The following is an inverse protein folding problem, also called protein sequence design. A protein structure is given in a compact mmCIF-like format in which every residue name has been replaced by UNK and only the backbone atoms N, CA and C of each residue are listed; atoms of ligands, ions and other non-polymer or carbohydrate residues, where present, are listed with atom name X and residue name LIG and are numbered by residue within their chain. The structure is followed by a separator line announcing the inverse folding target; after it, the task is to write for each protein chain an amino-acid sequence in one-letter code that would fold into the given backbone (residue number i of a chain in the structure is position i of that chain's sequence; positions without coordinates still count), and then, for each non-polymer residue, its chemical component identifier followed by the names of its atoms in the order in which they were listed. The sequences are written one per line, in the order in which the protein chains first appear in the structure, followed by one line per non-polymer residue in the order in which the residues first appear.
data_IF_617397239682
#
_entry.id   IF_617397239682
#
_cell.length_a   1.000
_cell.length_b   1.000
_cell.length_c   1.000
_cell.angle_alpha   90.00
_cell.angle_beta   90.00
_cell.angle_gamma   90.00
#
_symmetry.space_group_name_H-M   'P 1'
#
loop_
_entity.id
_entity.type
_entity.pdbx_description
1 polymer ?
#
# COMPACT_ATOMS: atom_id res chain seq x y z
N UNK A 1 19.24 -2.91 29.22
CA UNK A 1 19.15 -2.70 28.02
C UNK A 1 18.77 -4.10 27.24
N UNK A 2 18.74 -4.07 25.81
CA UNK A 2 18.45 -5.27 25.13
C UNK A 2 19.87 -5.42 24.32
N UNK A 3 20.19 -6.85 24.17
CA UNK A 3 21.73 -7.21 23.67
C UNK A 3 21.28 -7.37 22.21
N UNK A 4 22.18 -6.90 21.68
CA UNK A 4 22.07 -7.44 19.77
C UNK A 4 23.69 -7.86 18.99
N UNK A 5 23.02 -9.23 18.26
CA UNK A 5 23.97 -9.43 17.88
C UNK A 5 24.24 -9.12 15.98
N UNK A 6 24.92 -9.15 16.17
CA UNK A 6 25.21 -8.39 14.09
C UNK A 6 26.08 -9.90 13.77
N UNK A 7 25.90 -10.22 12.72
CA UNK A 7 26.53 -10.62 11.95
C UNK A 7 26.34 -10.82 10.62
N UNK A 8 27.50 -10.40 9.93
CA UNK A 8 27.79 -9.80 8.81
C UNK A 8 29.19 -9.55 8.55
N UNK A 9 29.40 -10.09 6.85
CA UNK A 9 30.88 -10.09 6.44
C UNK A 9 31.51 -8.81 5.90
N UNK A 10 30.69 -8.16 5.33
CA UNK A 10 31.10 -7.00 4.91
C UNK A 10 30.87 -5.77 6.03
N UNK A 11 32.37 -5.31 6.45
CA UNK A 11 32.92 -4.69 7.68
C UNK A 11 32.25 -3.25 8.00
N UNK A 12 31.88 -2.87 6.86
CA UNK A 12 31.41 -1.41 6.13
C UNK A 12 29.72 -1.34 7.04
N UNK A 13 29.06 -2.53 6.52
CA UNK A 13 28.27 -2.35 6.85
C UNK A 13 27.35 -2.81 8.06
N UNK A 14 28.38 -3.93 8.60
CA UNK A 14 28.51 -4.59 9.94
C UNK A 14 28.67 -2.79 10.87
N UNK A 15 29.44 -1.94 11.04
CA UNK A 15 30.33 -1.13 11.24
C UNK A 15 28.97 -0.03 11.69
N UNK A 16 28.23 0.41 10.12
CA UNK A 16 27.28 0.93 10.58
C UNK A 16 26.08 1.12 11.25
N UNK A 17 25.50 -0.58 11.32
CA UNK A 17 24.66 -0.82 12.02
C UNK A 17 24.58 -1.08 13.43
N UNK A 18 26.25 -1.41 13.32
CA UNK A 18 26.41 -0.98 15.11
C UNK A 18 26.39 0.41 15.36
N UNK A 19 26.91 1.30 14.97
CA UNK A 19 26.79 2.53 15.49
C UNK A 19 25.61 3.25 15.64
N UNK A 20 24.38 3.06 14.84
CA UNK A 20 23.16 2.98 14.61
C UNK A 20 22.51 2.63 15.38
N UNK A 21 22.82 1.69 16.08
CA UNK A 21 21.78 0.29 17.05
C UNK A 21 22.72 1.20 18.54
N UNK A 22 23.44 1.46 18.46
CA UNK A 22 24.72 1.56 20.10
C UNK A 22 23.94 3.30 20.08
N UNK A 23 23.78 3.97 19.25
CA UNK A 23 23.33 5.62 19.22
C UNK A 23 21.94 5.00 19.81
N UNK A 24 21.18 4.23 19.44
CA UNK A 24 19.91 4.30 20.18
C UNK A 24 19.43 2.95 21.04
N UNK A 25 20.58 2.84 21.94
CA UNK A 25 20.62 2.69 23.34
C UNK A 25 20.80 1.35 23.43
N UNK A 26 20.75 0.68 22.65
CA UNK A 26 21.40 -0.73 22.32
C UNK A 26 22.83 -1.32 22.44
N UNK A 27 22.92 -2.25 23.54
CA UNK A 27 24.39 -3.36 23.30
C UNK A 27 24.64 -4.07 22.12
N UNK A 28 25.48 -3.77 21.70
CA UNK A 28 25.58 -4.12 20.16
C UNK A 28 26.99 -4.80 20.40
N UNK A 29 27.14 -6.54 19.80
CA UNK A 29 28.03 -7.30 19.80
C UNK A 29 28.23 -7.37 18.19
N UNK A 30 29.26 -7.43 17.01
CA UNK A 30 29.41 -8.00 15.84
C UNK A 30 30.37 -8.70 15.65
N UNK A 31 29.92 -9.84 14.76
CA UNK A 31 31.02 -10.47 14.01
C UNK A 31 30.56 -11.18 12.43
N UNK A 32 31.67 -11.75 11.93
CA UNK A 32 31.79 -11.36 10.67
C UNK A 32 31.30 -12.78 9.81
N UNK A 33 31.51 -13.86 10.82
CA UNK A 33 30.35 -15.13 10.20
C UNK A 33 29.73 -15.86 11.50
N UNK A 34 29.23 -16.74 11.01
CA UNK A 34 28.55 -17.81 12.53
C UNK A 34 29.44 -18.90 13.61
N UNK A 35 30.60 -18.52 12.34
CA UNK A 35 31.61 -19.51 13.38
C UNK A 35 32.46 -18.33 14.38
N UNK A 36 32.52 -17.38 14.13
CA UNK A 36 33.34 -16.77 14.41
C UNK A 36 32.40 -15.98 15.39
N UNK A 37 31.10 -15.74 15.45
CA UNK A 37 29.66 -15.62 16.31
C UNK A 37 29.93 -16.77 17.54
N UNK A 38 29.51 -17.85 17.13
CA UNK A 38 29.66 -18.81 17.87
C UNK A 38 31.14 -19.20 18.70
N UNK A 39 32.07 -18.65 18.25
CA UNK A 39 33.43 -18.67 18.93
C UNK A 39 33.33 -17.67 20.61
N UNK A 40 33.03 -16.50 19.96
CA UNK A 40 33.18 -15.35 20.73
C UNK A 40 32.12 -15.42 21.62
N UNK A 41 30.64 -15.87 21.27
CA UNK A 41 29.62 -15.68 21.98
C UNK A 41 29.02 -16.56 22.37
N UNK A 42 27.87 -16.57 23.37
CA UNK A 42 26.63 -17.48 23.96
C UNK A 42 25.59 -16.58 23.52
N UNK A 43 25.38 -17.43 21.84
CA UNK A 43 24.06 -17.23 21.00
C UNK A 43 23.06 -16.51 21.81
N UNK A 44 22.38 -17.78 23.41
CA UNK A 44 21.20 -17.42 23.65
C UNK A 44 21.04 -16.37 24.53
N UNK A 45 22.50 -15.42 25.13
CA UNK A 45 22.57 -14.47 25.77
C UNK A 45 21.67 -13.20 24.98
N UNK A 46 21.31 -13.33 23.55
CA UNK A 46 21.18 -12.05 23.18
C UNK A 46 19.68 -12.05 22.84
N UNK A 47 19.28 -10.71 22.70
CA UNK A 47 17.55 -10.34 22.46
C UNK A 47 17.32 -10.49 21.44
N UNK A 48 18.22 -10.14 20.72
CA UNK A 48 18.11 -10.02 18.62
C UNK A 48 19.38 -10.53 18.07
N UNK A 49 19.34 -11.48 17.00
CA UNK A 49 20.24 -11.95 16.44
C UNK A 49 20.06 -10.89 14.99
N UNK A 50 20.87 -10.06 14.37
CA UNK A 50 20.75 -9.97 12.73
C UNK A 50 21.61 -10.07 12.21
N UNK A 51 21.65 -10.59 10.74
CA UNK A 51 22.00 -11.16 9.98
C UNK A 51 21.86 -11.24 8.95
N UNK A 52 23.07 -11.41 7.85
CA UNK A 52 23.01 -11.45 6.19
C UNK A 52 21.95 -12.93 6.24
N UNK A 53 21.53 -12.85 5.02
CA UNK A 53 21.08 -14.70 4.55
C UNK A 53 22.33 -15.03 4.10
N UNK A 54 23.63 -14.33 3.33
CA UNK A 54 24.51 -15.43 2.50
C UNK A 54 25.97 -14.92 3.53
N UNK A 55 26.03 -15.92 4.16
CA UNK A 55 27.46 -15.40 5.17
C UNK A 55 28.58 -16.22 4.01
N UNK A 56 29.42 -16.14 4.65
CA UNK A 56 30.72 -17.28 3.78
C UNK A 56 30.61 -18.03 4.98
N UNK A 57 31.00 -19.40 4.59
CA UNK A 57 30.67 -20.34 4.59
C UNK A 57 29.40 -21.02 5.00
N UNK A 58 28.25 -20.78 6.09
CA UNK A 58 27.02 -21.59 6.31
C UNK A 58 26.42 -19.87 5.89
N UNK A 59 25.05 -20.65 5.80
CA UNK A 59 24.16 -19.32 5.61
C UNK A 59 23.52 -18.82 7.03
N UNK A 60 23.40 -17.73 6.64
CA UNK A 60 22.65 -16.84 7.89
C UNK A 60 21.42 -17.74 9.07
N UNK A 61 20.62 -18.29 7.89
CA UNK A 61 19.15 -19.12 8.44
C UNK A 61 19.55 -20.43 9.24
N UNK A 62 20.92 -20.39 9.54
CA UNK A 62 21.62 -21.62 10.62
C UNK A 62 21.52 -21.19 12.12
N UNK A 63 21.47 -19.70 12.02
CA UNK A 63 21.58 -18.88 13.46
C UNK A 63 20.39 -19.47 14.00
N UNK A 64 19.10 -19.35 13.32
CA UNK A 64 17.47 -20.25 13.62
C UNK A 64 17.69 -21.26 14.42
N UNK A 65 18.50 -22.17 13.76
CA UNK A 65 18.79 -23.45 14.43
C UNK A 65 19.37 -23.69 15.95
N UNK A 66 20.50 -22.67 15.53
CA UNK A 66 21.69 -22.71 16.84
C UNK A 66 21.16 -21.99 18.03
N UNK A 67 20.62 -20.60 17.51
CA UNK A 67 19.39 -20.17 19.07
C UNK A 67 18.24 -19.93 18.59
N UNK A 68 17.26 -21.65 18.86
CA UNK A 68 15.80 -21.04 18.61
C UNK A 68 14.94 -20.97 19.82
N UNK A 69 15.53 -19.94 21.19
CA UNK A 69 14.64 -19.18 21.74
C UNK A 69 15.04 -17.61 21.55
N UNK A 70 15.80 -17.18 20.42
CA UNK A 70 16.14 -15.90 20.37
C UNK A 70 15.95 -15.27 18.60
N UNK A 71 15.05 -14.72 18.29
CA UNK A 71 14.54 -14.04 17.42
C UNK A 71 15.75 -13.89 16.61
N UNK A 72 15.68 -14.30 15.09
CA UNK A 72 16.48 -14.11 13.91
C UNK A 72 15.93 -12.72 13.20
N UNK A 73 16.36 -11.31 12.47
CA UNK A 73 16.14 -10.70 11.80
C UNK A 73 17.09 -10.81 10.37
N UNK A 74 16.62 -11.33 9.45
CA UNK A 74 17.51 -11.64 8.24
C UNK A 74 17.42 -10.54 7.17
N UNK A 75 18.70 -10.26 6.66
CA UNK A 75 18.95 -8.94 5.88
C UNK A 75 19.47 -9.89 4.80
N UNK A 76 18.70 -9.20 3.49
CA UNK A 76 19.24 -9.54 2.21
C UNK A 76 19.36 -9.01 1.23
N UNK A 77 20.70 -8.91 0.30
CA UNK A 77 20.71 -7.69 -0.81
C UNK A 77 19.46 -8.79 -1.75
N UNK A 78 19.34 -9.50 -2.55
CA UNK A 78 17.77 -10.10 -2.94
C UNK A 78 16.41 -10.34 -2.73
N UNK A 79 16.16 -9.22 -2.66
CA UNK A 79 14.76 -8.95 -2.32
C UNK A 79 13.72 -10.01 -3.12
N UNK A 80 14.38 -11.17 -3.44
CA UNK A 80 13.09 -11.91 -4.12
C UNK A 80 12.33 -12.29 -3.20
N UNK A 81 10.65 -12.14 -3.23
CA UNK A 81 9.56 -13.08 -2.51
C UNK A 81 10.17 -14.31 -1.82
N UNK A 82 10.90 -14.76 -2.59
CA UNK A 82 11.26 -16.22 -2.47
C UNK A 82 11.98 -16.22 -1.28
N UNK A 83 13.32 -15.35 -1.56
CA UNK A 83 14.29 -15.55 -0.40
C UNK A 83 14.05 -15.11 1.32
N UNK A 84 12.93 -13.80 1.35
CA UNK A 84 11.98 -13.91 2.42
C UNK A 84 11.04 -14.71 3.14
N UNK A 85 10.32 -15.37 1.86
CA UNK A 85 9.34 -16.50 2.28
C UNK A 85 10.36 -17.62 2.97
N UNK A 86 11.24 -18.03 1.93
CA UNK A 86 12.18 -18.98 2.84
C UNK A 86 12.72 -18.80 4.22
N UNK A 87 13.52 -17.81 4.23
CA UNK A 87 13.70 -17.18 5.35
C UNK A 87 12.77 -17.52 6.73
N UNK A 88 11.61 -17.14 6.57
CA UNK A 88 10.34 -17.05 7.28
C UNK A 88 9.72 -18.19 7.64
N UNK A 89 9.82 -19.30 6.24
CA UNK A 89 9.44 -20.41 6.77
C UNK A 89 10.44 -21.28 7.76
N UNK A 90 11.77 -20.97 7.49
CA UNK A 90 13.02 -21.47 8.89
C UNK A 90 13.11 -20.96 10.27
N UNK A 91 11.74 -20.15 10.07
CA UNK A 91 11.49 -19.46 11.73
C UNK A 91 12.36 -18.07 12.16
N UNK A 92 12.69 -17.28 10.92
CA UNK A 92 12.93 -15.85 10.93
C UNK A 92 11.71 -15.29 11.73
N UNK A 93 12.21 -14.46 12.40
CA UNK A 93 10.73 -13.58 12.78
C UNK A 93 10.71 -12.44 12.18
N UNK A 94 11.96 -11.71 10.89
CA UNK A 94 11.40 -11.02 9.92
C UNK A 94 12.35 -10.71 8.92
N UNK A 95 12.57 -10.77 8.03
CA UNK A 95 13.31 -10.08 7.27
C UNK A 95 13.53 -8.27 6.42
N UNK A 96 14.73 -8.09 6.24
CA UNK A 96 14.97 -6.64 5.55
C UNK A 96 15.65 -6.82 4.28
N UNK A 97 15.60 -5.27 3.47
CA UNK A 97 15.81 -6.16 1.87
C UNK A 97 17.31 -5.09 1.87
N UNK A 98 18.22 -5.10 1.65
CA UNK A 98 19.39 -4.43 1.23
C UNK A 98 18.92 -3.49 -0.35
N UNK A 99 19.12 -2.23 -0.33
CA UNK A 99 19.78 -1.44 0.74
C UNK A 99 18.40 -1.21 1.20
N UNK A 100 18.52 -0.68 3.02
CA UNK A 100 17.94 -0.21 3.43
C UNK A 100 17.83 0.87 4.32
N UNK A 101 17.00 1.93 5.11
CA UNK A 101 17.25 3.05 5.52
C UNK A 101 17.59 2.69 6.78
N UNK A 102 17.82 3.37 7.82
CA UNK A 102 18.55 3.36 8.82
C UNK A 102 17.26 3.23 9.84
N UNK A 103 16.05 4.27 9.96
CA UNK A 103 14.60 4.56 10.03
C UNK A 103 13.83 2.55 10.05
N UNK A 104 13.67 2.23 8.90
CA UNK A 104 13.14 0.96 8.74
C UNK A 104 13.93 -0.37 9.36
N UNK A 105 15.13 -0.09 9.59
CA UNK A 105 16.24 -0.84 10.89
C UNK A 105 15.47 -0.61 12.38
N UNK A 106 15.34 0.58 12.58
CA UNK A 106 15.42 0.67 13.76
C UNK A 106 13.77 0.30 14.23
N UNK A 107 13.07 0.37 13.46
CA UNK A 107 11.44 0.32 13.42
C UNK A 107 11.24 -1.40 13.65
N UNK A 108 12.04 -2.31 12.84
CA UNK A 108 11.98 -3.37 12.71
C UNK A 108 12.58 -3.80 13.99
N UNK A 109 13.30 -3.58 14.72
CA UNK A 109 14.14 -4.04 15.84
C UNK A 109 13.75 -3.66 17.37
N UNK A 110 13.10 -3.02 16.95
CA UNK A 110 12.10 -1.96 17.97
C UNK A 110 10.65 -2.83 18.20
N UNK A 111 9.93 -3.02 17.24
CA UNK A 111 9.20 -4.36 17.10
C UNK A 111 8.93 -5.44 17.72
N UNK A 112 10.29 -6.12 17.02
CA UNK A 112 10.89 -7.64 17.64
C UNK A 112 11.04 -7.54 19.22
N UNK A 113 11.77 -6.56 19.54
CA UNK A 113 12.25 -6.81 21.14
C UNK A 113 11.56 -6.43 21.76
N UNK A 114 10.05 -5.36 21.30
CA UNK A 114 8.54 -5.00 22.23
C UNK A 114 7.63 -6.62 22.09
N UNK A 115 7.89 -7.14 21.28
CA UNK A 115 7.49 -8.43 21.32
C UNK A 115 7.78 -9.55 22.57
N UNK A 116 8.38 -9.39 22.97
CA UNK A 116 9.36 -10.25 23.97
C UNK A 116 8.98 -10.35 25.50
N UNK A 117 8.53 -12.05 26.08
CA UNK A 117 8.11 -11.63 27.17
C UNK A 117 8.97 -11.15 28.00
N UNK A 118 9.21 -10.50 28.72
CA UNK A 118 9.87 -10.27 29.90
C UNK A 118 9.96 -11.14 31.02
N UNK A 119 10.99 -11.67 31.91
CA UNK A 119 10.96 -13.03 32.49
C UNK A 119 10.33 -12.63 33.78
N UNK A 120 9.70 -13.76 34.31
CA UNK A 120 8.29 -13.52 35.81
C UNK A 120 9.20 -13.06 36.86
N UNK A 121 9.37 -11.65 37.42
CA UNK A 121 8.98 -10.83 38.59
C UNK A 121 7.74 -10.79 39.29
N UNK A 122 7.43 -11.62 40.30
CA UNK A 122 6.10 -12.23 41.36
C UNK A 122 5.43 -11.04 41.59
N UNK A 123 4.26 -11.45 41.84
CA UNK A 123 2.97 -10.54 41.38
C UNK A 123 2.85 -9.70 42.39
N UNK A 124 2.63 -8.23 41.96
CA UNK A 124 1.88 -7.25 42.36
C UNK A 124 0.96 -6.59 42.27
N UNK A 125 -0.22 -6.06 42.55
CA UNK A 125 -1.90 -6.12 42.25
C UNK A 125 -1.50 -5.13 40.88
N UNK A 126 -2.49 -5.69 39.94
CA UNK A 126 -2.85 -5.36 38.62
C UNK A 126 -3.03 -3.79 38.34
N UNK A 127 -2.19 -3.32 37.10
CA UNK A 127 -2.70 -2.44 36.91
C UNK A 127 -2.71 -2.57 35.23
N UNK A 128 -3.47 -2.92 34.85
CA UNK A 128 -4.14 -3.64 33.44
C UNK A 128 -3.11 -2.82 32.38
N UNK A 129 -2.55 -3.89 31.53
CA UNK A 129 -2.09 -3.87 30.31
C UNK A 129 -3.18 -4.28 29.94
N UNK A 130 -4.00 -3.69 29.52
CA UNK A 130 -5.12 -3.87 28.14
C UNK A 130 -4.62 -4.48 27.24
N UNK A 131 -4.77 -5.20 26.54
CA UNK A 131 -4.91 -5.53 25.48
C UNK A 131 -5.75 -4.75 24.62
N UNK A 132 -5.20 -4.09 23.78
CA UNK A 132 -5.38 -3.02 23.33
C UNK A 132 -6.90 -3.66 21.42
N UNK A 133 -8.10 -3.91 23.04
CA UNK A 133 -9.47 -3.99 22.44
C UNK A 133 -10.27 -3.34 21.36
N UNK A 134 -9.34 -2.03 21.21
CA UNK A 134 -10.03 -1.35 20.10
C UNK A 134 -9.16 -0.94 18.75
N UNK A 135 -10.37 -0.87 18.13
CA UNK A 135 -9.96 -0.15 16.69
C UNK A 135 -9.09 1.01 16.36
N UNK A 136 -9.57 2.21 17.70
CA UNK A 136 -8.87 3.27 17.75
C UNK A 136 -7.43 3.43 18.04
N UNK A 137 -6.46 2.06 18.53
CA UNK A 137 -5.03 2.08 18.19
C UNK A 137 -4.90 1.81 16.73
N UNK A 138 -5.59 1.45 15.67
CA UNK A 138 -4.95 0.88 14.19
C UNK A 138 -5.34 2.07 13.45
N UNK A 139 -6.72 3.20 13.86
CA UNK A 139 -6.95 3.76 12.74
C UNK A 139 -7.32 5.16 13.55
N UNK A 140 -7.23 6.32 13.31
CA UNK A 140 -7.77 7.82 13.53
C UNK A 140 -8.85 7.91 12.95
N UNK A 141 -9.76 8.43 14.01
CA UNK A 141 -10.93 8.88 13.67
C UNK A 141 -12.10 9.00 15.12
N UNK A 142 -12.55 10.71 15.04
CA UNK A 142 -13.48 10.95 16.66
C UNK A 142 -14.43 11.44 16.00
N UNK A 143 -14.67 11.51 14.45
CA UNK A 143 -15.89 12.25 13.39
C UNK A 143 -17.00 10.73 13.68
N UNK A 144 -18.25 11.34 13.71
CA UNK A 144 -19.18 10.39 13.59
C UNK A 144 -19.23 9.16 12.69
N UNK A 145 -18.53 9.80 11.90
CA UNK A 145 -18.84 8.54 10.55
C UNK A 145 -17.88 7.21 10.86
N UNK A 146 -16.09 7.60 11.72
CA UNK A 146 -15.39 7.01 11.70
C UNK A 146 -15.80 5.67 13.34
N UNK A 147 -16.68 6.63 13.86
CA UNK A 147 -17.18 6.11 14.74
C UNK A 147 -17.90 4.74 15.12
N UNK A 148 -18.72 5.18 13.79
CA UNK A 148 -19.55 4.02 13.33
C UNK A 148 -19.23 2.64 12.85
N UNK A 149 -18.03 3.28 11.94
CA UNK A 149 -17.00 2.18 11.18
C UNK A 149 -16.07 1.16 12.34
N UNK A 150 -15.85 2.47 13.82
CA UNK A 150 -15.09 0.94 14.57
C UNK A 150 -16.19 0.49 15.42
N UNK A 151 -17.51 0.63 15.83
CA UNK A 151 -18.73 0.26 16.50
C UNK A 151 -19.04 -1.21 15.32
N UNK A 152 -18.67 -1.00 14.51
CA UNK A 152 -18.85 -2.33 12.95
C UNK A 152 -17.68 -3.43 13.55
N UNK A 153 -16.62 -2.54 13.25
CA UNK A 153 -15.16 -3.35 13.60
C UNK A 153 -15.20 -3.87 14.68
N UNK A 154 -15.77 -3.60 16.09
CA UNK A 154 -15.60 -3.93 17.25
C UNK A 154 -16.65 -5.18 17.12
N UNK A 155 -17.89 -5.12 16.41
CA UNK A 155 -18.96 -5.60 16.25
C UNK A 155 -18.47 -7.55 15.92
N UNK A 156 -18.03 -7.16 14.65
CA UNK A 156 -18.07 -8.15 13.41
C UNK A 156 -16.30 -8.57 14.07
N UNK A 157 -15.14 -7.97 14.46
CA UNK A 157 -14.20 -8.82 14.83
C UNK A 157 -14.27 -10.08 15.58
N UNK A 158 -14.98 -10.05 16.34
CA UNK A 158 -14.93 -11.79 17.24
C UNK A 158 -15.53 -12.64 16.02
N UNK A 159 -16.13 -12.50 15.10
CA UNK A 159 -16.64 -13.26 14.35
C UNK A 159 -15.74 -13.84 13.06
N UNK A 160 -16.14 -15.63 12.19
CA UNK A 160 -15.05 -15.58 10.96
C UNK A 160 -16.20 -15.02 9.98
N UNK A 161 -16.95 -14.37 9.77
CA UNK A 161 -17.50 -14.05 8.34
C UNK A 161 -16.78 -13.36 7.57
N UNK A 162 -17.19 -13.49 6.62
CA UNK A 162 -16.50 -12.53 5.64
C UNK A 162 -16.85 -11.44 5.44
N UNK A 163 -15.86 -10.44 5.86
CA UNK A 163 -15.74 -8.92 5.79
C UNK A 163 -15.39 -8.20 4.28
N UNK A 164 -16.12 -7.25 3.61
CA UNK A 164 -15.84 -6.66 2.75
C UNK A 164 -15.51 -5.31 3.09
N UNK A 165 -14.55 -4.55 2.82
CA UNK A 165 -14.12 -3.04 3.22
C UNK A 165 -14.13 -2.38 2.11
N UNK A 166 -15.19 -1.56 1.89
CA UNK A 166 -15.18 -0.85 0.79
C UNK A 166 -14.63 1.04 0.84
N UNK A 167 -13.78 1.48 0.16
CA UNK A 167 -13.59 2.45 0.36
C UNK A 167 -12.46 3.12 -1.10
N UNK A 168 -12.51 4.42 -0.92
CA UNK A 168 -11.67 5.47 -2.09
C UNK A 168 -10.02 5.02 -1.66
N UNK A 169 -9.24 4.81 -2.67
CA UNK A 169 -7.83 4.68 -2.09
C UNK A 169 -7.51 5.46 -1.08
N UNK A 170 -6.15 5.16 -0.47
CA UNK A 170 -5.74 5.76 0.91
C UNK A 170 -6.79 6.39 1.93
N UNK A 171 -7.89 5.41 2.25
CA UNK A 171 -8.78 5.56 2.95
C UNK A 171 -8.47 4.62 4.10
N UNK A 172 -7.26 3.89 4.14
CA UNK A 172 -6.89 2.92 5.30
C UNK A 172 -7.44 1.35 5.30
N UNK A 173 -7.98 1.42 3.92
CA UNK A 173 -8.12 -0.55 3.94
C UNK A 173 -7.62 -1.40 4.88
N UNK A 174 -6.54 -1.62 4.63
CA UNK A 174 -5.56 -2.12 5.25
C UNK A 174 -5.60 -2.20 6.34
N UNK A 175 -5.90 -0.73 6.94
CA UNK A 175 -5.51 -0.67 8.91
C UNK A 175 -6.45 -1.56 9.54
N UNK A 176 -7.75 -1.18 8.66
CA UNK A 176 -9.05 -1.85 9.14
C UNK A 176 -9.21 -3.28 9.22
N UNK A 177 -8.06 -3.98 8.21
CA UNK A 177 -8.34 -5.24 7.84
C UNK A 177 -7.15 -5.71 9.37
N UNK A 178 -6.27 -4.85 9.26
CA UNK A 178 -5.32 -5.21 10.66
C UNK A 178 -6.18 -5.37 11.63
N UNK A 179 -7.03 -4.52 12.14
CA UNK A 179 -7.92 -4.08 13.26
C UNK A 179 -8.62 -5.20 13.45
N UNK A 180 -9.84 -5.61 12.09
CA UNK A 180 -10.38 -7.07 12.02
C UNK A 180 -9.66 -8.16 12.52
N UNK A 181 -8.17 -7.96 12.34
CA UNK A 181 -7.61 -9.41 12.52
C UNK A 181 -7.47 -9.82 13.84
N UNK A 182 -6.56 -8.74 14.89
CA UNK A 182 -5.86 -7.99 15.56
C UNK A 182 -7.31 -7.93 16.99
N UNK A 183 -8.24 -8.20 16.53
CA UNK A 183 -9.56 -7.89 17.18
C UNK A 183 -10.06 -9.03 17.83
N UNK A 184 -9.74 -10.63 16.38
CA UNK A 184 -10.10 -11.86 16.39
C UNK A 184 -9.64 -12.64 16.85
N UNK A 185 -10.29 -13.89 17.64
CA UNK A 185 -9.44 -14.98 18.16
C UNK A 185 -8.19 -15.65 17.52
N UNK A 186 -8.43 -15.43 16.32
CA UNK A 186 -7.20 -15.80 15.16
C UNK A 186 -5.78 -14.56 15.71
N UNK A 187 -5.63 -13.32 16.04
CA UNK A 187 -5.05 -12.47 16.10
C UNK A 187 -3.03 -13.31 16.48
N UNK A 188 -3.44 -14.29 17.30
CA UNK A 188 -1.95 -15.25 17.61
C UNK A 188 -1.60 -15.61 16.28
N UNK A 189 -2.39 -16.32 15.32
CA UNK A 189 -2.39 -17.09 13.60
C UNK A 189 -1.60 -15.77 12.44
N UNK A 190 -1.23 -16.02 11.90
CA UNK A 190 -0.95 -14.93 10.77
C UNK A 190 -2.01 -14.28 9.88
N UNK A 191 -1.89 -12.69 9.60
CA UNK A 191 -2.72 -12.45 8.67
C UNK A 191 -1.36 -12.22 7.80
N UNK A 192 -1.99 -13.16 6.27
CA UNK A 192 -1.72 -12.66 4.87
C UNK A 192 -2.28 -11.51 4.24
N UNK A 193 -1.20 -10.54 3.49
CA UNK A 193 -2.05 -9.78 2.89
C UNK A 193 -1.60 -9.79 1.39
N UNK A 194 -2.26 -9.51 0.69
CA UNK A 194 -2.56 -9.83 -0.54
C UNK A 194 -2.51 -8.37 -1.37
N UNK A 195 -2.01 -7.71 -2.40
CA UNK A 195 -2.56 -6.93 -3.30
C UNK A 195 -2.94 -7.48 -4.51
N UNK A 196 -4.05 -7.57 -4.80
CA UNK A 196 -4.52 -8.09 -6.23
C UNK A 196 -3.99 -7.30 -7.63
N UNK A 197 -3.95 -6.22 -7.47
CA UNK A 197 -3.32 -5.51 -8.43
C UNK A 197 -2.15 -5.36 -8.65
N UNK A 198 -1.24 -6.12 -7.71
CA UNK A 198 0.37 -5.70 -7.65
C UNK A 198 0.88 -6.97 -8.19
N UNK A 199 0.12 -7.41 -8.62
CA UNK A 199 0.63 -8.99 -8.92
C UNK A 199 -0.07 -9.21 -10.82
N UNK A 200 1.06 -9.35 -11.46
CA UNK A 200 1.34 -9.60 -13.00
C UNK A 200 -0.35 -10.80 -12.82
N UNK A 201 -1.34 -10.64 -13.99
CA UNK A 201 -2.52 -11.07 -13.97
C UNK A 201 -2.15 -12.96 -14.86
N UNK A 202 -0.93 -13.10 -15.16
CA UNK A 202 -0.76 -14.47 -15.39
C UNK A 202 0.19 -15.31 -14.31
N UNK A 203 0.57 -14.58 -13.42
CA UNK A 203 0.37 -14.82 -12.23
C UNK A 203 -0.17 -15.32 -11.10
N UNK A 204 -1.41 -14.60 -10.77
CA UNK A 204 -1.95 -14.38 -9.70
C UNK A 204 -2.46 -15.82 -9.43
N UNK A 205 -3.08 -16.51 -10.00
CA UNK A 205 -3.10 -18.00 -9.72
C UNK A 205 -2.67 -18.51 -9.03
N UNK A 206 -1.31 -18.44 -9.47
CA UNK A 206 -0.09 -19.62 -8.99
C UNK A 206 0.35 -18.86 -7.74
N UNK A 207 0.23 -17.50 -7.48
CA UNK A 207 0.50 -17.33 -6.10
C UNK A 207 -0.82 -17.34 -5.10
N UNK A 208 -1.53 -17.21 -5.64
CA UNK A 208 -2.93 -17.20 -4.55
C UNK A 208 -3.36 -18.70 -4.04
N UNK A 209 -2.94 -19.69 -4.81
CA UNK A 209 -3.49 -21.20 -5.04
C UNK A 209 -2.47 -22.16 -5.32
N UNK A 210 -1.07 -21.28 -5.24
CA UNK A 210 0.09 -22.37 -5.76
C UNK A 210 -0.16 -23.62 -7.27
N UNK A 211 0.77 -24.09 -7.38
CA UNK A 211 1.12 -24.58 -8.56
C UNK A 211 2.32 -26.22 -8.25
N UNK A 212 1.56 -27.37 -8.96
CA UNK A 212 2.46 -28.70 -9.24
C UNK A 212 3.75 -28.26 -10.00
N UNK A 213 4.62 -28.95 -9.84
CA UNK A 213 5.64 -28.85 -10.89
C UNK A 213 5.58 -29.59 -12.04
N UNK A 214 5.54 -28.24 -13.12
CA UNK A 214 4.75 -28.97 -14.73
C UNK A 214 3.76 -28.04 -14.97
N UNK A 215 3.07 -27.40 -14.29
CA UNK A 215 1.71 -26.89 -13.98
C UNK A 215 2.00 -26.00 -15.21
N UNK A 216 2.65 -25.04 -15.41
CA UNK A 216 2.92 -24.13 -16.94
C UNK A 216 4.41 -24.44 -17.02
N UNK A 217 4.84 -23.33 -18.28
CA UNK A 217 6.30 -23.35 -18.84
C UNK A 217 6.84 -22.23 -17.76
N UNK A 218 7.70 -23.14 -17.15
CA UNK A 218 8.24 -22.61 -15.88
C UNK A 218 8.33 -22.92 -14.73
N UNK A 219 7.17 -23.74 -14.52
CA UNK A 219 7.88 -24.64 -13.14
C UNK A 219 8.03 -25.73 -12.57
N UNK A 220 9.39 -25.14 -12.07
CA UNK A 220 10.41 -26.55 -12.18
C UNK A 220 9.94 -27.10 -10.55
N UNK A 221 9.75 -26.41 -10.37
CA UNK A 221 8.95 -27.26 -8.62
C UNK A 221 7.83 -26.85 -8.00
N UNK A 222 7.10 -27.51 -7.30
CA UNK A 222 5.62 -27.35 -6.76
C UNK A 222 6.00 -26.18 -6.16
N UNK A 223 4.98 -25.27 -5.87
CA UNK A 223 5.01 -24.23 -4.61
C UNK A 223 3.30 -24.39 -3.65
N UNK A 224 3.93 -23.45 -2.50
CA UNK A 224 2.05 -23.39 -1.64
C UNK A 224 1.52 -21.90 -2.32
N UNK A 225 0.32 -22.06 -2.29
CA UNK A 225 -0.59 -20.66 -2.48
C UNK A 225 -0.35 -19.85 -1.30
N UNK A 226 -0.70 -18.91 -1.03
CA UNK A 226 -0.91 -17.94 -0.31
C UNK A 226 -1.97 -18.43 0.75
N UNK A 227 -3.43 -18.38 0.02
CA UNK A 227 -4.52 -18.97 0.68
C UNK A 227 -3.82 -20.35 1.74
N UNK A 228 -3.35 -21.50 1.12
CA UNK A 228 -2.53 -22.47 2.04
C UNK A 228 -2.24 -21.84 3.07
N UNK A 229 -0.81 -20.68 2.72
CA UNK A 229 0.13 -19.97 4.04
C UNK A 229 -0.96 -19.71 5.20
N UNK A 230 -2.09 -19.19 4.69
CA UNK A 230 -3.02 -18.56 5.58
C UNK A 230 -3.62 -19.26 6.67
N UNK A 231 -3.26 -20.94 6.16
CA UNK A 231 -4.25 -21.42 6.73
C UNK A 231 -4.24 -21.69 8.72
N UNK A 232 -5.30 -21.56 9.03
CA UNK A 232 -5.93 -21.20 10.78
C UNK A 232 -5.74 -19.71 10.73
N UNK A 233 -5.23 -18.92 9.71
CA UNK A 233 -5.26 -17.51 10.18
C UNK A 233 -6.09 -16.82 9.33
N UNK A 234 -5.97 -15.13 8.86
CA UNK A 234 -6.75 -14.74 7.85
C UNK A 234 -5.87 -14.01 7.02
N UNK A 235 -6.62 -14.50 5.71
CA UNK A 235 -5.96 -13.68 4.31
C UNK A 235 -6.70 -12.27 4.29
N UNK A 236 -6.24 -11.08 3.51
CA UNK A 236 -6.22 -10.14 3.56
C UNK A 236 -6.06 -10.28 1.89
N UNK A 237 -7.38 -9.60 1.07
CA UNK A 237 -7.46 -9.20 -0.14
C UNK A 237 -7.76 -8.20 -0.60
N UNK A 238 -6.25 -7.15 -0.65
CA UNK A 238 -6.81 -6.30 -1.22
C UNK A 238 -7.13 -5.86 -2.83
N UNK A 239 -7.75 -5.02 -3.30
CA UNK A 239 -8.38 -4.64 -4.74
C UNK A 239 -8.20 -5.76 -5.11
N UNK A 240 -9.44 -6.40 -4.58
CA UNK A 240 -10.30 -7.83 -4.95
C UNK A 240 -11.22 -7.70 -6.09
N UNK A 241 -11.33 -6.68 -7.17
CA UNK A 241 -11.74 -6.02 -7.96
C UNK A 241 -11.05 -6.54 -9.30
N UNK A 242 -9.76 -6.66 -9.02
CA UNK A 242 -8.51 -6.75 -10.36
C UNK A 242 -8.24 -8.37 -10.35
N UNK A 243 -8.78 -8.94 -9.60
CA UNK A 243 -9.54 -10.48 -9.75
C UNK A 243 -9.29 -11.15 -11.29
N UNK A 244 -8.65 -11.47 -11.84
CA UNK A 244 -9.78 -12.45 -13.45
C UNK A 244 -10.46 -13.10 -13.16
N UNK A 245 -11.24 -13.47 -14.54
CA UNK A 245 -12.02 -14.33 -13.96
C UNK A 245 -11.77 -15.88 -13.37
N UNK A 246 -10.65 -16.10 -14.40
CA UNK A 246 -10.31 -17.58 -13.54
C UNK A 246 -10.19 -17.95 -12.01
N UNK A 247 -9.40 -16.85 -11.27
CA UNK A 247 -8.77 -16.70 -10.29
C UNK A 247 -10.40 -16.47 -8.82
N UNK A 248 -10.99 -15.81 -10.01
CA UNK A 248 -12.55 -15.44 -8.99
C UNK A 248 -13.60 -17.02 -8.76
N UNK A 249 -13.75 -17.53 -10.16
CA UNK A 249 -14.12 -18.85 -10.04
C UNK A 249 -12.97 -20.10 -9.13
N UNK A 250 -12.18 -19.97 -8.90
CA UNK A 250 -11.14 -20.83 -7.97
C UNK A 250 -11.13 -20.02 -6.48
N UNK A 251 -11.76 -19.06 -6.29
CA UNK A 251 -11.68 -18.21 -5.17
C UNK A 251 -13.18 -18.50 -4.27
N UNK A 252 -14.07 -18.89 -5.28
CA UNK A 252 -15.22 -19.08 -5.11
C UNK A 252 -15.37 -20.26 -3.84
N UNK A 253 -14.79 -21.35 -4.92
CA UNK A 253 -14.76 -22.52 -4.11
C UNK A 253 -14.33 -22.94 -3.11
N UNK A 254 -12.95 -21.68 -2.33
CA UNK A 254 -12.38 -21.75 -1.06
C UNK A 254 -13.02 -20.88 -0.38
N UNK A 255 -14.02 -20.33 -0.75
CA UNK A 255 -15.45 -19.56 0.36
C UNK A 255 -16.33 -20.56 0.56
N UNK A 256 -17.02 -21.74 -0.43
CA UNK A 256 -17.76 -22.36 -0.58
C UNK A 256 -17.76 -23.84 0.15
N UNK A 257 -16.55 -24.20 0.21
CA UNK A 257 -15.82 -25.77 0.17
C UNK A 257 -15.07 -25.78 1.41
N UNK A 258 -14.38 -24.56 1.89
CA UNK A 258 -12.98 -24.78 2.55
C UNK A 258 -11.86 -25.32 2.06
N UNK A 259 -11.96 -25.37 0.51
CA UNK A 259 -10.99 -26.48 -0.19
C UNK A 259 -10.21 -25.55 -1.10
N UNK A 260 -9.16 -25.78 -1.27
CA UNK A 260 -8.01 -24.92 -2.39
C UNK A 260 -7.60 -26.49 -3.30
N UNK A 261 -6.92 -26.35 -4.52
CA UNK A 261 -6.38 -27.20 -5.10
C UNK A 261 -5.53 -26.04 -6.15
N UNK A 262 -4.04 -26.75 -5.88
CA UNK A 262 -2.90 -26.12 -7.02
C UNK A 262 -3.24 -26.14 -8.59
N UNK A 263 -2.61 -25.05 -9.22
CA UNK A 263 -2.53 -25.27 -10.83
C UNK A 263 -2.07 -26.20 -10.98
N UNK A 264 -2.63 -27.06 -12.08
CA UNK A 264 -2.17 -28.31 -12.31
C UNK A 264 -2.03 -29.29 -11.55
N UNK A 265 -2.94 -29.46 -10.42
CA UNK A 265 -3.37 -29.95 -9.25
C UNK A 265 -4.62 -30.70 -9.82
N UNK A 266 -5.08 -32.34 -9.33
CA UNK A 266 -6.31 -32.74 -9.56
C UNK A 266 -6.97 -32.86 -7.61
N UNK A 267 -6.36 -32.67 -7.00
CA UNK A 267 -6.35 -33.11 -5.73
C UNK A 267 -6.59 -31.55 -4.80
N UNK A 268 -7.35 -31.87 -4.40
CA UNK A 268 -7.84 -31.12 -2.88
C UNK A 268 -7.32 -30.91 -2.07
N UNK A 269 -7.25 -29.89 -1.10
CA UNK A 269 -6.58 -29.89 0.64
C UNK A 269 -7.68 -29.09 0.68
N UNK A 270 -8.21 -29.37 2.24
CA UNK A 270 -8.85 -28.28 3.51
C UNK A 270 -8.49 -27.40 4.03
N UNK A 271 -8.69 -26.04 4.06
CA UNK A 271 -7.74 -24.89 4.63
C UNK A 271 -9.08 -24.26 5.34
N UNK A 272 -8.56 -23.83 6.71
CA UNK A 272 -9.87 -22.52 7.57
C UNK A 272 -9.22 -21.85 7.47
N UNK A 273 -9.42 -20.59 6.52
CA UNK A 273 -9.00 -19.24 6.44
C UNK A 273 -10.37 -18.66 6.39
N UNK A 274 -9.58 -17.43 8.04
CA UNK A 274 -10.99 -16.22 7.24
C UNK A 274 -10.67 -15.04 6.52
N UNK A 275 -11.56 -14.87 6.16
CA UNK A 275 -11.53 -14.07 4.71
C UNK A 275 -11.99 -12.51 5.07
N UNK A 276 -11.21 -11.89 4.54
CA UNK A 276 -11.05 -9.99 4.23
C UNK A 276 -10.57 -10.18 3.12
N UNK A 277 -11.63 -9.37 2.66
CA UNK A 277 -11.68 -7.95 0.89
C UNK A 277 -11.77 -7.02 1.09
N UNK A 278 -10.86 -5.94 0.39
CA UNK A 278 -11.12 -4.76 0.28
C UNK A 278 -10.84 -4.21 -1.68
N UNK A 279 -12.11 -3.20 -1.48
CA UNK A 279 -12.09 -2.70 -2.92
C UNK A 279 -12.17 -1.32 -2.98
N UNK A 280 -11.95 -0.80 -3.85
CA UNK A 280 -12.22 0.95 -4.10
C UNK A 280 -13.17 0.77 -5.18
N UNK A 281 -13.46 -0.69 -6.32
CA UNK A 281 -14.51 -0.61 -7.29
C UNK A 281 -16.18 -0.87 -6.55
N UNK A 282 -16.70 -0.86 -7.64
CA UNK A 282 -18.18 -0.74 -7.44
C UNK A 282 -18.45 -2.35 -8.01
N UNK A 283 -18.78 -3.39 -7.15
CA UNK A 283 -18.23 -4.42 -7.76
C UNK A 283 -19.53 -5.18 -7.82
N UNK A 284 -20.91 -4.03 -7.78
CA UNK A 284 -21.92 -4.37 -8.04
C UNK A 284 -22.44 -4.01 -9.32
N UNK A 285 -21.92 -2.65 -9.86
CA UNK A 285 -21.64 -2.64 -11.32
C UNK A 285 -20.73 -3.53 -12.22
N UNK A 286 -19.86 -4.26 -11.78
CA UNK A 286 -18.94 -5.09 -12.16
C UNK A 286 -19.83 -6.17 -12.50
N UNK A 287 -20.86 -6.86 -11.25
CA UNK A 287 -21.49 -8.32 -12.05
C UNK A 287 -22.46 -7.77 -12.86
N UNK A 288 -22.87 -6.46 -13.31
CA UNK A 288 -24.04 -6.74 -14.36
C UNK A 288 -22.61 -6.22 -15.41
N UNK A 289 -21.78 -5.69 -15.74
CA UNK A 289 -21.10 -5.73 -16.81
C UNK A 289 -20.20 -7.11 -16.95
N UNK A 290 -19.81 -8.33 -16.12
CA UNK A 290 -19.81 -9.55 -16.83
C UNK A 290 -18.64 -9.49 -15.65
N UNK A 291 -17.67 -8.17 -15.64
CA UNK A 291 -16.41 -8.02 -15.19
C UNK A 291 -16.35 -8.63 -13.89
N UNK A 292 -17.16 -9.22 -12.57
CA UNK A 292 -16.77 -9.68 -11.79
C UNK A 292 -18.60 -10.82 -11.20
N UNK A 293 -17.98 -11.83 -11.18
CA UNK A 293 -18.53 -12.79 -10.96
C UNK A 293 -19.88 -12.82 -9.69
N UNK A 294 -21.26 -12.75 -9.97
CA UNK A 294 -22.10 -12.65 -8.93
C UNK A 294 -22.27 -13.57 -7.79
N UNK A 295 -22.10 -14.85 -8.03
CA UNK A 295 -21.95 -15.38 -7.01
C UNK A 295 -20.62 -15.75 -5.88
N UNK A 296 -19.63 -15.31 -6.63
CA UNK A 296 -18.54 -14.67 -5.56
C UNK A 296 -19.19 -13.34 -5.03
N UNK A 297 -19.79 -12.33 -5.86
CA UNK A 297 -19.97 -10.79 -4.83
C UNK A 297 -20.67 -11.56 -4.14
N UNK A 298 -21.80 -12.33 -3.72
CA UNK A 298 -22.49 -12.22 -2.22
C UNK A 298 -22.06 -13.22 -1.73
N UNK A 299 -21.26 -13.90 -1.82
CA UNK A 299 -20.33 -14.69 -1.09
C UNK A 299 -19.17 -13.58 0.04
N UNK A 300 -18.64 -12.64 -0.99
CA UNK A 300 -17.66 -12.04 -0.05
C UNK A 300 -18.50 -11.25 0.62
N UNK A 301 -19.43 -10.32 -0.29
CA UNK A 301 -20.02 -9.53 0.77
C UNK A 301 -21.51 -9.60 1.67
N UNK A 302 -20.99 -10.89 2.92
CA UNK A 302 -21.82 -10.94 4.29
C UNK A 302 -21.89 -9.53 5.06
N UNK A 303 -20.66 -9.17 5.26
CA UNK A 303 -20.58 -8.03 5.99
C UNK A 303 -19.43 -7.11 5.23
N UNK A 304 -20.39 -5.97 5.06
CA UNK A 304 -19.86 -4.46 4.55
C UNK A 304 -19.55 -3.42 5.41
N UNK A 305 -17.92 -2.79 5.70
CA UNK A 305 -17.62 -1.99 6.06
C UNK A 305 -17.24 -0.78 5.39
N UNK A 306 -17.61 0.31 5.14
CA UNK A 306 -17.42 1.74 4.67
C UNK A 306 -16.98 2.39 5.23
N UNK A 307 -15.30 2.56 4.19
CA UNK A 307 -14.42 3.80 5.27
C UNK A 307 -14.94 4.98 4.44
N UNK A 308 -15.21 5.85 5.21
CA UNK A 308 -15.66 7.06 4.45
C UNK A 308 -14.41 8.11 4.16
N UNK A 309 -14.77 8.84 3.07
CA UNK A 309 -13.45 9.63 2.54
C UNK A 309 -12.84 10.26 3.00
N UNK A 310 -11.68 11.27 2.77
CA UNK A 310 -11.11 12.47 3.74
C UNK A 310 -11.66 13.61 4.09
N UNK A 311 -12.24 14.17 3.51
CA UNK A 311 -13.40 15.16 3.06
C UNK A 311 -14.34 14.84 3.69
N UNK A 312 -15.31 13.35 4.21
CA UNK A 312 -16.31 13.37 5.03
C UNK A 312 -16.02 13.55 6.08
N UNK A 313 -14.63 13.48 6.49
CA UNK A 313 -13.95 13.42 7.63
C UNK A 313 -13.42 14.37 8.44
N UNK A 314 -14.49 16.01 8.15
CA UNK A 314 -14.24 17.03 8.75
C UNK A 314 -13.76 17.75 9.92
N UNK A 315 -14.03 16.73 10.57
CA UNK A 315 -13.61 16.98 11.77
C UNK A 315 -12.20 16.32 12.23
N UNK A 316 -11.62 15.18 11.60
CA UNK A 316 -10.46 14.60 12.44
C UNK A 316 -9.48 14.91 11.14
N UNK A 317 -9.78 16.02 9.91
CA UNK A 317 -8.51 16.19 9.27
C UNK A 317 -7.19 16.69 9.57
N UNK A 318 -7.34 17.92 10.31
CA UNK A 318 -6.81 18.72 11.74
C UNK A 318 -5.73 17.73 12.57
N UNK A 319 -6.60 16.98 13.15
CA UNK A 319 -6.11 16.37 13.94
C UNK A 319 -5.08 14.98 13.22
N UNK A 320 -5.56 14.15 12.32
CA UNK A 320 -5.03 13.47 11.31
C UNK A 320 -3.32 14.54 11.18
N UNK A 321 -3.79 15.50 10.20
CA UNK A 321 -2.26 16.22 9.74
C UNK A 321 -1.31 16.55 11.37
N UNK A 322 -1.41 16.54 12.26
CA UNK A 322 -0.94 17.22 13.52
C UNK A 322 -0.64 15.43 14.14
N UNK A 323 -0.69 14.65 13.97
CA UNK A 323 -0.43 13.28 14.35
C UNK A 323 0.68 12.49 13.73
N UNK A 324 0.34 12.83 12.18
CA UNK A 324 1.45 12.49 10.74
C UNK A 324 2.80 13.47 11.71
N UNK A 325 2.54 14.77 10.71
CA UNK A 325 3.43 15.70 11.56
C UNK A 325 4.57 15.50 12.54
N UNK A 326 4.12 14.87 14.00
CA UNK A 326 4.47 14.53 15.19
C UNK A 326 5.34 13.50 14.99
N UNK A 327 4.78 12.76 14.57
CA UNK A 327 5.03 10.73 13.90
C UNK A 327 6.32 11.01 13.01
N UNK A 328 6.25 12.04 12.10
CA UNK A 328 7.22 11.89 11.04
C UNK A 328 8.53 12.72 11.49
N UNK A 329 7.87 14.45 12.58
CA UNK A 329 8.98 14.68 13.12
C UNK A 329 9.79 13.63 14.19
N UNK A 330 9.12 12.83 14.80
CA UNK A 330 9.82 12.19 15.87
C UNK A 330 10.54 11.03 15.25
N UNK A 331 10.22 10.46 14.13
CA UNK A 331 11.18 9.91 13.08
C UNK A 331 12.49 10.49 12.89
N UNK A 332 12.15 11.75 12.28
CA UNK A 332 13.39 12.51 11.52
C UNK A 332 14.59 13.11 13.00
N UNK A 333 14.22 12.90 14.31
CA UNK A 333 15.07 13.01 15.26
C UNK A 333 14.70 14.69 15.44
N UNK A 334 13.98 15.26 15.07
CA UNK A 334 13.46 16.72 14.81
C UNK A 334 11.95 16.93 15.28
N UNK A 335 12.16 17.23 16.94
CA UNK A 335 10.87 17.11 17.74
C UNK A 335 10.13 18.61 17.71
N UNK A 336 8.88 19.06 17.18
CA UNK A 336 8.66 20.71 17.61
C UNK A 336 8.05 21.30 16.05
N UNK A 337 7.89 20.95 14.83
CA UNK A 337 7.25 20.85 13.75
C UNK A 337 6.20 21.54 14.08
N UNK A 338 5.71 22.51 13.17
CA UNK A 338 3.88 23.29 13.51
C UNK A 338 3.47 23.82 12.09
N UNK A 339 2.57 23.74 11.57
CA UNK A 339 1.55 24.03 11.05
C UNK A 339 1.31 25.62 11.20
N UNK A 340 1.71 26.65 9.93
CA UNK A 340 1.29 27.44 10.18
C UNK A 340 -0.24 27.73 10.33
N UNK A 341 -0.74 28.98 10.14
CA UNK A 341 -2.53 29.21 10.20
C UNK A 341 -2.77 29.57 8.63
N UNK A 342 -2.25 29.47 8.05
CA UNK A 342 -2.65 29.40 6.52
C UNK A 342 -2.44 28.08 5.67
N UNK A 343 -1.28 27.53 6.37
CA UNK A 343 -1.37 25.87 6.01
C UNK A 343 -2.36 24.88 6.67
N UNK A 344 -2.84 25.14 8.02
CA UNK A 344 -3.97 24.76 8.62
C UNK A 344 -5.55 25.08 8.02
N UNK A 345 -5.15 26.05 7.31
CA UNK A 345 -6.74 26.27 6.77
C UNK A 345 -7.04 25.89 5.19
N UNK A 346 -5.41 25.53 4.28
CA UNK A 346 -5.69 24.96 3.45
C UNK A 346 -5.56 23.39 3.60
N UNK A 347 -4.89 22.58 4.66
CA UNK A 347 -5.24 21.65 5.04
C UNK A 347 -6.89 21.02 4.96
N UNK A 348 -7.30 22.02 5.78
CA UNK A 348 -8.96 22.10 6.28
C UNK A 348 -9.88 22.03 4.75
N UNK A 349 -9.15 22.83 3.85
CA UNK A 349 -10.31 23.20 2.31
C UNK A 349 -9.92 21.91 1.47
N UNK A 350 -8.96 21.63 1.57
CA UNK A 350 -8.42 20.65 0.69
C UNK A 350 -9.06 19.74 0.47
N UNK A 351 -9.62 19.30 -0.65
CA UNK A 351 -10.35 17.99 -0.51
C UNK A 351 -9.69 16.26 -0.58
N UNK A 352 -8.67 16.44 -0.83
CA UNK A 352 -8.28 14.92 -0.37
C UNK A 352 -8.35 13.52 -1.37
N UNK A 353 -7.92 14.56 -2.51
CA UNK A 353 -8.40 13.22 -3.43
C UNK A 353 -7.88 11.69 -3.11
N UNK A 354 -6.66 11.97 -2.81
CA UNK A 354 -5.55 10.47 -2.44
C UNK A 354 -6.12 10.05 -1.16
N UNK A 355 -6.85 10.87 -0.27
CA UNK A 355 -7.21 10.49 1.24
C UNK A 355 -6.13 10.36 2.44
N UNK A 356 -5.90 9.47 2.85
CA UNK A 356 -4.67 9.74 4.10
C UNK A 356 -3.73 9.62 3.70
N UNK A 357 -3.37 8.92 2.65
CA UNK A 357 -2.11 8.38 1.82
C UNK A 357 -1.49 9.84 1.76
N UNK A 358 -2.22 10.71 0.74
CA UNK A 358 -1.87 11.87 0.18
C UNK A 358 -1.35 12.83 1.06
N UNK A 359 -2.54 12.98 1.78
CA UNK A 359 -1.95 13.78 3.17
C UNK A 359 -0.64 13.27 3.90
N UNK A 360 -0.58 12.15 4.24
CA UNK A 360 0.98 11.26 4.86
C UNK A 360 2.13 12.14 4.19
N UNK A 361 1.85 11.62 2.69
CA UNK A 361 3.02 12.22 1.70
C UNK A 361 3.34 13.82 1.80
N UNK A 362 2.65 14.56 1.52
CA UNK A 362 2.37 15.93 1.18
C UNK A 362 2.75 16.54 2.76
N UNK A 363 2.73 15.65 4.49
CA UNK A 363 3.39 16.00 5.35
C UNK A 363 4.94 15.76 5.33
N UNK A 364 4.75 14.37 5.05
CA UNK A 364 6.25 13.73 4.59
C UNK A 364 7.14 14.87 3.87
N UNK A 365 6.52 15.21 2.84
CA UNK A 365 7.50 16.03 2.03
C UNK A 365 7.81 17.35 2.12
N UNK A 366 6.86 17.85 2.93
CA UNK A 366 6.95 19.46 3.49
C UNK A 366 8.03 19.10 4.78
N UNK A 367 7.93 18.18 5.50
CA UNK A 367 9.03 18.06 7.01
C UNK A 367 10.36 18.07 6.21
N UNK A 368 10.66 17.27 4.84
CA UNK A 368 11.75 17.24 4.51
C UNK A 368 12.28 18.51 3.46
N UNK A 369 11.22 19.14 3.44
CA UNK A 369 11.67 20.15 2.69
C UNK A 369 11.88 21.78 3.66
N UNK A 370 11.44 21.79 4.96
CA UNK A 370 11.40 22.42 5.40
C UNK A 370 12.87 23.17 5.92
N UNK A 371 13.20 24.09 5.95
CA UNK A 371 14.16 24.74 6.51
C UNK A 371 14.06 25.25 7.99
N UNK A 372 13.24 25.15 8.75
CA UNK A 372 12.81 25.41 9.56
C UNK A 372 11.62 24.93 10.32
N UNK A 373 11.30 25.13 11.74
CA UNK A 373 10.22 24.24 12.62
C UNK A 373 8.58 24.28 12.23
N UNK A 374 8.54 25.46 11.14
CA UNK A 374 7.05 25.89 10.75
C UNK A 374 6.30 25.47 9.10
N UNK A 375 5.83 25.13 8.92
CA UNK A 375 5.61 24.05 7.77
C UNK A 375 4.30 25.28 7.07
N UNK A 376 4.59 25.65 5.89
CA UNK A 376 4.19 27.05 5.29
C UNK A 376 2.88 26.17 3.95
N UNK A 377 1.81 26.71 3.61
CA UNK A 377 1.32 26.10 2.49
C UNK A 377 2.14 25.82 1.53
N UNK A 378 3.46 26.67 1.03
CA UNK A 378 4.06 26.47 -0.26
C UNK A 378 5.01 25.11 0.10
N UNK A 379 5.63 24.74 1.31
CA UNK A 379 5.62 23.36 1.63
C UNK A 379 4.77 21.80 1.39
N UNK A 380 3.63 22.08 1.68
CA UNK A 380 2.66 21.30 1.20
C UNK A 380 2.31 20.78 -0.01
N UNK A 381 2.75 22.13 -1.08
CA UNK A 381 2.44 21.92 -2.62
C UNK A 381 1.14 20.79 -2.83
N UNK A 382 -0.12 21.36 -2.41
CA UNK A 382 -1.29 21.12 -2.74
C UNK A 382 -1.64 22.01 -3.38
N UNK A 383 -2.31 21.71 -5.03
CA UNK A 383 -3.06 22.34 -5.97
C UNK A 383 -4.21 22.51 -5.43
N UNK A 384 -4.14 23.56 -5.50
CA UNK A 384 -5.67 24.53 -5.29
C UNK A 384 -6.54 24.23 -6.37
N UNK A 385 -6.42 23.99 -7.52
CA UNK A 385 -7.32 23.60 -8.61
C UNK A 385 -8.39 22.91 -8.84
N UNK A 386 -8.55 22.20 -7.96
CA UNK A 386 -9.75 21.36 -7.83
C UNK A 386 -11.00 22.16 -7.17
N UNK A 387 -11.36 22.95 -7.62
CA UNK A 387 -12.35 24.01 -7.37
C UNK A 387 -13.67 23.78 -9.18
N UNK A 388 -13.97 22.87 -8.60
CA UNK A 388 -15.37 22.55 -10.04
C UNK A 388 -15.91 24.02 -9.38
N UNK A 389 -16.39 24.78 -9.87
CA UNK A 389 -17.67 25.98 -9.88
C UNK A 389 -18.21 25.36 -9.28
N UNK A 390 -19.06 26.02 -8.11
CA UNK A 390 -20.09 25.90 -7.34
C UNK A 390 -21.30 26.36 -8.47
N UNK A 391 -22.22 25.64 -8.65
CA UNK A 391 -23.27 25.68 -9.66
C UNK A 391 -24.16 26.63 -8.86
N UNK A 392 -23.55 28.36 -8.75
CA UNK A 392 -24.76 28.77 -7.81
C UNK A 392 -26.22 28.77 -8.30
N UNK A 393 -27.42 27.94 -7.96
CA UNK A 393 -28.56 28.12 -7.68
C UNK A 393 -29.11 29.54 -7.29
N UNK A 394 -29.08 30.07 -8.35
CA UNK A 394 -29.50 31.38 -7.91
C UNK A 394 -31.40 31.39 -8.67
N UNK A 395 -32.11 31.25 -7.47
CA UNK A 395 -33.64 31.15 -7.82
C UNK A 395 -33.88 32.56 -8.06
N UNK A 396 -33.88 32.97 -9.01
CA UNK A 396 -35.33 33.96 -9.73
C UNK A 396 -36.31 33.42 -10.39
N UNK A 397 -37.41 34.08 -10.54
CA UNK A 397 -38.53 33.53 -11.01
C UNK A 397 -38.90 33.68 -11.80
N UNK A 398 -39.99 33.16 -12.30
CA UNK A 398 -41.19 32.87 -13.83
C UNK A 398 -41.11 33.72 -14.98
N UNK A 399 -41.37 33.12 -15.84
CA UNK A 399 -42.19 33.08 -17.02
C UNK A 399 -42.10 34.14 -17.95
N UNK A 400 -41.67 33.43 -19.29
CA UNK A 400 -42.71 33.35 -20.41
C UNK A 400 -41.61 32.56 -21.66
N UNK A 401 -42.81 31.93 -22.95
CA UNK A 401 -42.15 31.21 -23.15
C UNK A 401 -41.72 32.28 -24.67
N UNK A 402 -40.18 31.54 -25.84
CA UNK A 402 -39.66 32.05 -26.71
C UNK A 402 -39.59 30.63 -27.50
N UNK A 403 -40.26 30.57 -28.51
CA UNK A 403 -39.75 29.48 -29.81
C UNK A 403 -38.45 28.77 -30.17
N UNK A 404 -38.51 28.32 -30.46
CA UNK A 404 -36.74 27.57 -30.86
C UNK A 404 -36.21 28.17 -32.71
N UNK A 405 -34.93 28.96 -32.05
CA UNK A 405 -34.02 29.27 -33.40
C UNK A 405 -32.40 28.05 -32.81
N UNK A 406 -32.75 27.02 -33.81
CA UNK A 406 -31.59 26.65 -33.69
C UNK A 406 -30.24 27.09 -33.91
N UNK A 407 -29.42 26.37 -33.30
CA UNK A 407 -27.76 25.83 -34.33
C UNK A 407 -27.30 24.90 -32.90
N UNK A 408 -27.05 23.50 -33.77
CA UNK A 408 -25.90 22.52 -33.52
C UNK A 408 -24.66 23.09 -32.97
N UNK A 409 -24.13 22.52 -31.72
CA UNK A 409 -22.99 22.13 -31.38
C UNK A 409 -23.15 21.03 -30.18
N UNK A 410 -23.55 20.34 -30.95
CA UNK A 410 -22.80 18.27 -30.12
C UNK A 410 -21.49 18.67 -29.62
N UNK A 411 -21.02 18.68 -28.99
CA UNK A 411 -20.03 18.21 -27.95
C UNK A 411 -19.98 16.83 -27.55
N UNK A 412 -19.44 15.45 -28.23
CA UNK A 412 -19.74 14.40 -27.28
C UNK A 412 -18.73 14.16 -26.04
N UNK A 413 -19.41 13.92 -25.33
CA UNK A 413 -19.28 13.69 -23.99
C UNK A 413 -18.14 12.30 -23.31
N UNK A 414 -17.67 11.62 -24.55
CA UNK A 414 -17.36 10.45 -24.40
C UNK A 414 -16.35 10.10 -25.98
N UNK A 415 -15.29 11.10 -25.75
CA UNK A 415 -13.87 10.75 -26.44
C UNK A 415 -12.53 10.30 -25.85
N UNK A 416 -11.97 9.20 -26.24
CA UNK A 416 -11.51 8.48 -25.58
C UNK A 416 -10.00 9.77 -25.53
N UNK A 417 -8.95 9.30 -24.84
CA UNK A 417 -7.62 10.35 -24.54
C UNK A 417 -7.17 10.44 -26.19
N UNK A 418 -7.00 9.62 -26.95
CA UNK A 418 -6.25 9.68 -28.28
C UNK A 418 -7.33 9.96 -29.33
N UNK A 419 -8.78 10.19 -29.17
CA UNK A 419 -9.77 11.15 -29.91
C UNK A 419 -9.74 12.19 -29.92
N UNK A 420 -9.58 12.80 -28.90
CA UNK A 420 -9.08 14.09 -27.99
C UNK A 420 -7.89 14.28 -28.84
N UNK A 421 -6.74 13.95 -28.57
CA UNK A 421 -5.56 14.35 -29.09
C UNK A 421 -5.97 14.31 -30.40
N UNK A 422 -6.05 13.46 -31.06
CA UNK A 422 -6.18 13.82 -32.87
C UNK A 422 -7.25 15.07 -33.14
N UNK A 423 -8.53 15.19 -32.76
CA UNK A 423 -9.62 16.28 -32.85
C UNK A 423 -9.06 17.60 -32.41
N UNK A 424 -8.01 17.57 -31.31
CA UNK A 424 -7.29 18.91 -30.83
C UNK A 424 -6.17 19.37 -31.91
N UNK A 425 -5.19 17.97 -32.28
CA UNK A 425 -4.04 18.35 -33.33
C UNK A 425 -4.75 18.82 -34.95
N UNK A 426 -5.87 17.95 -35.16
CA UNK A 426 -6.41 18.13 -36.08
C UNK A 426 -6.59 19.91 -36.86
N UNK A 427 -7.80 20.15 -35.74
CA UNK A 427 -8.20 22.09 -35.57
C UNK A 427 -7.28 22.90 -35.38
N UNK A 428 -5.86 22.67 -34.82
CA UNK A 428 -4.91 23.37 -34.65
C UNK A 428 -3.98 23.80 -35.11
N UNK A 429 -3.60 22.32 -35.98
CA UNK A 429 -2.32 22.22 -36.94
C UNK A 429 -1.99 23.54 -38.26
N UNK A 430 -3.31 24.14 -38.46
CA UNK A 430 -3.47 25.29 -38.89
C UNK A 430 -3.33 26.75 -38.36
N UNK A 431 -3.11 27.03 -37.17
CA UNK A 431 -3.26 28.29 -36.61
C UNK A 431 -2.26 28.34 -35.15
N UNK A 432 -1.48 27.33 -35.47
CA UNK A 432 -0.02 26.87 -34.22
C UNK A 432 0.89 26.25 -34.85
N UNK A 433 2.03 26.62 -34.62
CA UNK A 433 3.73 26.02 -34.42
C UNK A 433 3.37 24.16 -34.17
N UNK A 434 4.64 23.44 -34.59
CA UNK A 434 3.95 22.51 -33.66
C UNK A 434 5.26 22.51 -32.58
N UNK A 435 6.07 23.50 -32.04
CA UNK A 435 6.29 23.52 -30.62
C UNK A 435 5.06 24.28 -29.97
N UNK A 436 3.93 25.06 -30.12
CA UNK A 436 2.97 25.50 -29.42
C UNK A 436 1.80 24.25 -29.12
N UNK A 437 2.18 23.66 -30.20
CA UNK A 437 0.84 22.26 -30.21
C UNK A 437 1.37 21.32 -29.21
N UNK A 438 2.83 20.93 -28.92
CA UNK A 438 3.28 20.00 -27.77
C UNK A 438 3.09 20.74 -26.62
N UNK A 439 3.32 22.11 -26.43
CA UNK A 439 3.35 22.68 -24.93
C UNK A 439 1.98 22.74 -24.77
N UNK A 440 1.13 23.08 -25.71
CA UNK A 440 -0.34 23.04 -25.29
C UNK A 440 -0.93 21.37 -24.94
N UNK A 441 -0.56 20.82 -25.34
CA UNK A 441 -0.38 19.13 -25.08
C UNK A 441 -0.14 18.71 -23.75
N UNK A 442 1.08 19.61 -22.98
CA UNK A 442 2.37 19.03 -21.90
C UNK A 442 2.90 17.84 -22.54
N UNK A 443 3.20 17.84 -23.65
CA UNK A 443 3.99 16.84 -23.90
C UNK A 443 5.15 17.51 -25.27
N UNK A 444 6.57 16.42 -25.17
CA UNK A 444 7.59 16.86 -25.92
C UNK A 444 7.08 17.02 -27.72
N UNK A 445 7.76 17.79 -28.29
CA UNK A 445 7.41 17.36 -29.66
C UNK A 445 8.10 16.36 -30.62
N UNK A 446 9.10 15.15 -29.51
CA UNK A 446 8.98 14.03 -30.38
C UNK A 446 7.98 12.86 -30.18
N UNK A 447 7.32 13.06 -28.85
CA UNK A 447 6.56 12.64 -28.23
C UNK A 447 5.09 13.19 -29.60
N UNK A 448 4.81 14.54 -29.92
CA UNK A 448 3.63 14.59 -30.78
C UNK A 448 3.93 14.08 -32.46
N UNK A 449 5.27 13.86 -32.39
CA UNK A 449 5.72 13.74 -34.03
C UNK A 449 5.14 12.16 -33.87
N UNK A 450 5.65 11.13 -32.82
CA UNK A 450 5.65 9.92 -32.64
C UNK A 450 4.27 8.88 -32.66
N UNK A 451 3.37 10.00 -31.86
CA UNK A 451 1.68 9.77 -31.84
C UNK A 451 0.92 10.40 -33.40
N UNK A 452 1.90 11.39 -33.58
CA UNK A 452 0.70 12.00 -35.33
C UNK A 452 1.22 10.85 -36.31
N UNK A 453 2.26 10.21 -35.98
CA UNK A 453 3.20 8.87 -36.60
C UNK A 453 1.70 7.51 -36.64
N UNK A 454 1.86 7.50 -35.12
CA UNK A 454 0.86 6.16 -34.95
C UNK A 454 -0.90 6.33 -35.51
N UNK A 455 -1.12 7.67 -35.35
CA UNK A 455 -2.68 7.79 -35.73
C UNK A 455 -2.51 8.31 -37.12
N UNK A 456 -1.82 8.78 -38.07
CA UNK A 456 -2.19 9.14 -39.40
C UNK A 456 -1.78 10.27 -39.64
N UNK A 457 -2.05 10.97 -38.94
CA UNK A 457 -2.20 12.78 -38.99
C UNK A 457 -0.87 13.13 -39.92
N UNK A 458 -1.67 13.36 -40.78
CA UNK A 458 -0.38 14.21 -41.96
C UNK A 458 0.18 15.59 -41.76
N UNK A 459 1.48 15.51 -41.68
CA UNK A 459 1.97 17.03 -41.56
C UNK A 459 1.77 18.13 -42.62
N UNK A 460 1.65 18.89 -41.99
CA UNK A 460 1.05 20.31 -43.45
C UNK A 460 2.14 20.58 -43.10
N UNK A 461 3.52 20.87 -44.77
CA UNK A 461 4.27 22.09 -45.01
C UNK A 461 3.72 23.19 -44.80
N UNK A 462 4.75 24.15 -43.79
CA UNK A 462 4.39 25.39 -43.71
C UNK A 462 4.58 25.90 -45.22
N UNK A 463 3.98 26.20 -45.97
CA UNK A 463 4.54 27.00 -47.47
C UNK A 463 5.70 28.29 -47.35
N UNK A 464 6.31 28.25 -47.68
CA UNK A 464 7.73 28.94 -48.11
C UNK A 464 6.63 30.67 -48.75
N UNK A 465 6.92 31.39 -48.72
CA UNK A 465 6.87 33.17 -49.04
C UNK A 465 7.26 33.18 -50.44
N UNK A 466 6.46 33.26 -51.05
CA UNK A 466 6.90 33.52 -52.86
C UNK A 466 7.41 34.37 -52.90
N UNK A 467 8.82 34.62 -53.63
CA UNK A 467 9.79 35.43 -54.19
C UNK A 467 8.98 35.91 -55.54
N UNK A 468 8.40 37.05 -55.82
CA UNK A 468 8.13 37.53 -56.91
C UNK A 468 9.83 38.56 -57.68
N UNK A 469 9.94 37.67 -58.63
CA UNK A 469 10.94 37.77 -59.64
C UNK A 469 10.11 38.59 -60.78
N UNK A 470 10.11 39.66 -61.31
CA UNK A 470 10.08 40.31 -62.46
C UNK A 470 11.32 39.41 -64.00
N UNK A 471 10.34 39.08 -64.50
CA UNK A 471 10.68 39.49 -66.27
C UNK A 471 9.44 38.83 -67.13
#
# INVERSE_FOLDING_TARGET
MSRILIVEDEAVIRSALEKVLTHNGYEVEGAESIADAAARFDLNHFHLIITDLRLPGEPGTELIHRAPDVPVLIMTSYASLRSAVDAMKLGAVDYIAKPFDHGEMLECVERILSQQPEPESTPGPEKGNGSSTDPSHFMYGDCPAMQRVFHLLRKVAPTDTTVLIIGESGTGKELAAQALHNLNRRAPWKLISVNCAAIPEALIESELFGHEKGAFTGAVSARTGLIEAADGGTLFLDEIGELPAEAQARLLRVLQEGEIRRVGSTQSRKVDVRMVAATHRNLKAMTRTGEFREDLFYRLNVMQIRLPPLRDREEDILGLAKRFLEQIGNRMAHRGYTFSPEAMQLIKRYRWPGNVREMENAIERAVILADGDVITPELLDLDAEDEEPAISTGLVGADQPVEPRGREDDAPSDLSLEDYFQHFVLENQDRMSETELAQKLGISRKSLWERRQRLGIPRKKSGAPGSSASH
#
